data_IF_763165406884
#
_entry.id   IF_763165406884
#
_cell.length_a   1.000
_cell.length_b   1.000
_cell.length_c   1.000
_cell.angle_alpha   90.00
_cell.angle_beta   90.00
_cell.angle_gamma   90.00
#
_symmetry.space_group_name_H-M   'P 1'
#
loop_
_entity.id
_entity.type
_entity.pdbx_description
1 polymer ?
#
# COMPACT_ATOMS: atom_id res chain seq x y z
N UNK A 1 -14.96 10.00 -45.89
CA UNK A 1 -14.75 8.57 -46.43
C UNK A 1 -13.36 8.62 -45.19
N UNK A 2 -11.92 9.65 -45.77
CA UNK A 2 -10.95 9.93 -45.10
C UNK A 2 -10.64 10.13 -43.39
N UNK A 3 -11.69 11.20 -43.18
CA UNK A 3 -11.67 11.34 -42.12
C UNK A 3 -12.42 10.50 -40.93
N UNK A 4 -13.33 9.37 -41.30
CA UNK A 4 -13.64 8.30 -40.40
C UNK A 4 -12.46 7.57 -40.21
N UNK A 5 -11.58 7.13 -41.16
CA UNK A 5 -10.46 6.39 -41.49
C UNK A 5 -9.72 6.74 -40.31
N UNK A 6 -9.36 8.22 -40.40
CA UNK A 6 -8.33 8.79 -39.33
C UNK A 6 -8.71 9.09 -37.63
N UNK A 7 -10.01 9.10 -37.58
CA UNK A 7 -10.78 8.91 -36.46
C UNK A 7 -10.88 7.52 -35.79
N UNK A 8 -11.03 7.02 -36.69
CA UNK A 8 -10.80 5.16 -35.87
C UNK A 8 -9.26 4.75 -35.61
N UNK A 9 -8.80 4.99 -36.54
CA UNK A 9 -7.24 4.62 -36.40
C UNK A 9 -6.55 5.59 -34.79
N UNK A 10 -6.83 7.11 -34.79
CA UNK A 10 -6.90 7.53 -33.63
C UNK A 10 -7.26 6.61 -32.00
N UNK A 11 -8.62 6.62 -32.24
CA UNK A 11 -9.36 5.81 -30.96
C UNK A 11 -8.63 4.13 -30.85
N UNK A 12 -7.91 3.22 -32.30
CA UNK A 12 -7.68 2.45 -32.15
C UNK A 12 -6.13 2.09 -31.39
N UNK A 13 -5.40 3.63 -31.66
CA UNK A 13 -3.93 3.77 -30.59
C UNK A 13 -4.44 4.30 -29.52
N UNK A 14 -5.23 4.73 -29.15
CA UNK A 14 -5.46 4.95 -27.59
C UNK A 14 -5.90 3.91 -27.05
N UNK A 15 -6.55 2.99 -27.40
CA UNK A 15 -7.23 1.76 -26.47
C UNK A 15 -5.75 1.24 -26.78
N UNK A 16 -4.87 1.06 -27.32
CA UNK A 16 -3.37 0.03 -27.28
C UNK A 16 -2.42 0.12 -26.62
N UNK A 17 -2.70 1.68 -25.50
CA UNK A 17 -1.74 1.84 -24.32
C UNK A 17 -2.29 1.63 -22.74
N UNK A 18 -3.46 0.91 -22.57
CA UNK A 18 -3.88 0.00 -21.55
C UNK A 18 -2.57 -0.90 -20.87
N UNK A 19 -1.11 -0.94 -20.41
CA UNK A 19 -0.53 -1.28 -19.91
C UNK A 19 -1.56 -1.70 -18.58
N UNK A 20 -1.85 -2.92 -18.51
CA UNK A 20 -2.45 -3.97 -17.19
C UNK A 20 -1.37 -4.00 -16.54
N UNK A 21 -1.70 -2.36 -15.53
CA UNK A 21 -0.38 -2.33 -14.58
C UNK A 21 -1.25 -3.36 -13.50
N UNK A 22 0.06 -4.46 -13.86
CA UNK A 22 -0.14 -6.28 -13.08
C UNK A 22 0.15 -5.29 -11.47
N UNK A 23 -0.96 -5.28 -10.55
CA UNK A 23 -0.44 -4.59 -8.90
C UNK A 23 -0.25 -5.79 -8.47
N UNK A 24 0.87 -5.64 -7.53
CA UNK A 24 1.17 -6.97 -6.56
C UNK A 24 0.06 -7.09 -6.17
N UNK A 25 -0.37 -8.44 -5.96
CA UNK A 25 -1.32 -8.81 -4.55
C UNK A 25 -1.16 -9.92 -3.99
N UNK A 26 -1.08 -9.91 -2.84
CA UNK A 26 -0.36 -11.36 -1.97
C UNK A 26 -2.02 -11.33 -1.38
N UNK A 27 -2.05 -12.76 -0.58
CA UNK A 27 -3.52 -13.47 0.33
C UNK A 27 -2.37 -13.41 1.53
N UNK A 28 -3.36 -12.94 2.36
CA UNK A 28 -2.78 -13.13 4.17
C UNK A 28 -3.75 -13.48 4.62
N UNK A 29 -3.47 -14.20 6.18
CA UNK A 29 -4.45 -14.72 6.78
C UNK A 29 -5.77 -13.86 6.88
N UNK A 30 -5.20 -12.26 6.81
CA UNK A 30 -6.60 -11.18 6.93
C UNK A 30 -7.07 -10.78 5.94
N UNK A 31 -6.84 -11.64 4.46
CA UNK A 31 -7.75 -11.36 3.22
C UNK A 31 -6.63 -10.70 2.15
N UNK A 32 -7.07 -10.63 0.96
CA UNK A 32 -6.32 -9.80 0.11
C UNK A 32 -5.63 -8.56 0.29
N UNK A 33 -4.38 -8.64 0.19
CA UNK A 33 -3.45 -7.09 -0.14
C UNK A 33 -2.75 -6.64 -1.31
N UNK A 34 -3.31 -5.03 -2.06
CA UNK A 34 -2.59 -5.12 -3.14
C UNK A 34 -1.61 -4.23 -3.15
N UNK A 35 -0.33 -3.99 -2.98
CA UNK A 35 0.51 -3.35 -3.19
C UNK A 35 1.44 -2.56 -4.51
N UNK A 36 2.34 -2.22 -4.72
CA UNK A 36 2.91 -0.96 -5.52
C UNK A 36 4.56 -2.01 -6.17
N UNK A 37 4.69 -2.15 -6.85
CA UNK A 37 5.80 -2.03 -7.88
C UNK A 37 6.87 -0.64 -7.65
N UNK A 38 7.59 -0.85 -6.98
CA UNK A 38 8.74 -0.08 -7.03
C UNK A 38 10.26 -0.43 -7.73
N UNK A 39 11.27 0.94 -8.25
CA UNK A 39 12.47 0.78 -8.45
C UNK A 39 13.19 1.77 -7.46
N UNK A 40 14.52 0.56 -6.97
CA UNK A 40 15.42 1.47 -6.21
C UNK A 40 15.95 1.76 -6.91
N UNK A 41 16.84 3.09 -6.34
CA UNK A 41 17.96 3.92 -7.25
C UNK A 41 18.95 3.15 -8.48
N UNK A 42 19.18 2.15 -7.54
CA UNK A 42 20.17 1.05 -8.53
C UNK A 42 19.40 0.59 -9.65
N UNK A 43 17.97 0.53 -9.62
CA UNK A 43 17.13 -0.26 -10.98
C UNK A 43 17.13 -1.57 -10.31
N UNK A 44 16.85 -2.06 -8.75
CA UNK A 44 16.32 -2.98 -8.59
C UNK A 44 14.85 -2.68 -8.42
N UNK A 45 14.10 -3.78 -9.32
CA UNK A 45 12.59 -4.15 -8.52
C UNK A 45 12.20 -4.68 -7.40
N UNK A 46 11.38 -3.79 -6.54
CA UNK A 46 11.05 -4.49 -5.40
C UNK A 46 9.85 -4.01 -5.20
N UNK A 47 8.57 -4.55 -4.27
CA UNK A 47 7.32 -4.76 -4.16
C UNK A 47 7.38 -4.43 -2.88
N UNK A 48 6.33 -2.58 -3.00
CA UNK A 48 5.96 -2.47 -1.78
C UNK A 48 4.47 -2.33 -1.18
N UNK A 49 4.05 -2.83 -0.27
CA UNK A 49 2.38 -2.99 0.59
C UNK A 49 2.40 -2.16 2.25
N UNK A 50 2.41 -1.10 1.58
CA UNK A 50 2.59 0.26 2.64
C UNK A 50 0.92 0.60 3.19
N UNK A 51 0.66 0.54 4.66
CA UNK A 51 -0.42 1.21 5.53
C UNK A 51 -1.19 -0.30 5.67
N UNK A 52 -0.41 -1.09 5.92
CA UNK A 52 -1.18 -2.37 6.29
C UNK A 52 -1.33 -2.44 7.56
N UNK A 53 -2.90 -2.52 8.10
CA UNK A 53 -3.26 -2.84 9.68
C UNK A 53 -2.72 -3.80 10.21
N UNK A 54 -2.10 -3.58 10.89
CA UNK A 54 -2.20 -4.69 12.03
C UNK A 54 -2.56 -4.72 13.79
N UNK A 55 -3.16 -3.90 14.11
CA UNK A 55 -3.88 -3.74 15.33
C UNK A 55 -5.39 -2.81 14.84
N UNK A 56 -6.58 -2.79 16.01
CA UNK A 56 -7.66 -1.74 15.83
C UNK A 56 -6.89 -0.63 16.30
N UNK A 57 -7.75 0.56 15.74
CA UNK A 57 -7.23 2.03 16.08
C UNK A 57 -7.58 1.85 17.39
N UNK A 58 -6.36 2.59 17.74
CA UNK A 58 -5.94 2.94 19.24
C UNK A 58 -6.94 4.19 20.10
N UNK A 59 -8.34 4.44 18.77
CA UNK A 59 -8.84 5.88 19.45
C UNK A 59 -10.09 5.91 20.37
N UNK A 60 -10.60 6.86 21.16
CA UNK A 60 -11.79 7.08 22.24
C UNK A 60 -11.48 5.95 23.64
N UNK A 61 -12.24 4.86 23.99
CA UNK A 61 -12.26 3.72 24.73
C UNK A 61 -10.87 2.97 24.80
N UNK A 62 -9.81 3.17 23.55
CA UNK A 62 -8.85 2.34 23.49
C UNK A 62 -7.58 2.86 23.39
N UNK A 63 -7.62 4.37 23.80
CA UNK A 63 -6.62 5.15 23.65
C UNK A 63 -6.06 4.51 25.57
N UNK A 64 -4.85 4.64 25.85
CA UNK A 64 -3.87 3.96 26.41
C UNK A 64 -4.50 2.31 27.04
N UNK A 65 -4.64 1.63 26.36
CA UNK A 65 -5.19 0.31 26.20
C UNK A 65 -3.89 -0.58 25.53
N UNK A 66 -3.67 -1.79 25.65
CA UNK A 66 -3.11 -2.63 25.20
C UNK A 66 -3.81 -2.84 23.25
N UNK A 67 -2.82 -2.70 22.78
CA UNK A 67 -3.78 -3.03 21.18
C UNK A 67 -4.11 -4.33 21.04
N UNK A 68 -4.97 -4.19 20.41
CA UNK A 68 -6.06 -5.80 20.29
C UNK A 68 -5.77 -5.84 18.52
N UNK A 69 -5.34 -7.03 18.30
CA UNK A 69 -5.28 -7.15 16.92
C UNK A 69 -6.41 -7.24 15.84
N UNK A 70 -6.74 -7.55 14.80
CA UNK A 70 -7.98 -7.40 13.73
C UNK A 70 -8.54 -8.75 13.59
N UNK A 71 -9.28 -9.17 14.58
CA UNK A 71 -10.24 -10.45 14.48
C UNK A 71 -10.67 -10.55 13.21
N UNK A 72 -11.04 -9.53 12.54
CA UNK A 72 -12.04 -9.65 11.45
C UNK A 72 -11.40 -9.44 10.49
N UNK A 73 -10.91 -10.50 9.05
CA UNK A 73 -10.40 -10.32 7.84
C UNK A 73 -11.07 -9.14 7.28
N UNK A 74 -10.41 -8.18 6.40
CA UNK A 74 -11.43 -7.35 5.63
C UNK A 74 -12.12 -8.24 4.32
N UNK A 75 -13.12 -7.02 3.88
CA UNK A 75 -14.03 -8.02 2.65
C UNK A 75 -13.19 -7.36 1.53
N UNK A 76 -12.92 -8.43 0.53
CA UNK A 76 -12.48 -7.50 -0.53
C UNK A 76 -10.71 -7.61 -0.80
N UNK A 77 -10.46 -6.38 -1.32
CA UNK A 77 -8.87 -6.30 -1.74
C UNK A 77 -8.35 -4.75 -0.66
N UNK A 78 -7.64 -5.23 0.58
CA UNK A 78 -7.26 -3.83 0.87
C UNK A 78 -5.84 -3.42 0.31
N UNK A 79 -6.41 -2.15 0.18
CA UNK A 79 -5.75 -1.05 -0.84
C UNK A 79 -3.89 -0.66 0.22
N UNK A 80 -2.78 -1.85 -0.20
CA UNK A 80 -1.88 -1.23 0.70
C UNK A 80 -1.00 -0.61 -0.46
N UNK A 81 -1.02 0.62 -0.92
CA UNK A 81 -0.39 0.88 -2.41
C UNK A 81 0.14 2.53 -2.16
N UNK A 82 -0.33 2.45 -1.10
CA UNK A 82 0.26 4.27 -0.19
C UNK A 82 0.31 3.98 1.23
N UNK A 83 1.12 4.41 2.00
CA UNK A 83 1.42 4.52 3.52
C UNK A 83 0.32 5.14 4.63
N UNK A 84 -0.06 4.19 5.42
CA UNK A 84 -0.93 4.42 6.48
C UNK A 84 -0.39 6.59 7.34
N UNK A 85 -1.36 6.45 7.91
CA UNK A 85 -1.01 7.15 8.72
C UNK A 85 -0.06 7.58 9.74
N UNK A 86 0.80 8.56 9.94
CA UNK A 86 1.91 8.44 11.06
C UNK A 86 1.40 9.08 12.17
N UNK A 87 1.84 8.24 13.15
CA UNK A 87 1.40 8.67 14.67
C UNK A 87 1.19 10.04 14.98
N UNK A 88 0.42 10.56 15.54
CA UNK A 88 0.26 11.50 15.60
C UNK A 88 1.77 12.59 17.01
N UNK A 89 2.23 13.26 16.02
CA UNK A 89 3.71 13.70 17.07
C UNK A 89 3.91 15.50 16.65
N UNK A 90 4.84 15.95 17.01
CA UNK A 90 5.56 17.10 16.57
C UNK A 90 5.86 16.74 15.44
N UNK A 91 6.02 17.40 14.00
CA UNK A 91 7.30 17.67 13.41
C UNK A 91 8.35 18.25 13.43
N UNK A 92 9.18 17.93 13.61
CA UNK A 92 10.57 18.90 14.37
C UNK A 92 11.35 19.43 13.06
N UNK A 93 10.74 19.05 11.52
CA UNK A 93 11.25 19.55 10.26
C UNK A 93 10.35 20.96 10.74
N UNK A 94 8.87 21.39 11.19
CA UNK A 94 8.25 22.56 10.96
C UNK A 94 7.54 22.93 12.68
N UNK A 95 9.05 22.89 13.33
CA UNK A 95 8.68 23.53 15.41
C UNK A 95 8.20 24.32 15.31
N UNK A 96 8.52 25.38 14.26
CA UNK A 96 8.11 27.06 14.47
C UNK A 96 7.04 27.30 13.52
N UNK A 97 6.36 26.42 12.78
CA UNK A 97 5.06 26.53 12.37
C UNK A 97 4.02 26.90 13.50
N UNK A 98 2.81 27.17 12.82
CA UNK A 98 1.84 27.86 14.13
C UNK A 98 1.04 26.44 14.13
N UNK A 99 1.08 25.26 12.99
CA UNK A 99 0.86 23.96 13.20
C UNK A 99 1.56 23.19 13.35
N UNK A 100 2.32 23.01 14.15
CA UNK A 100 3.68 22.01 14.15
C UNK A 100 3.06 19.82 14.03
N UNK A 101 1.74 20.16 14.64
CA UNK A 101 1.41 18.80 15.14
C UNK A 101 1.42 18.17 13.91
N UNK A 102 1.39 16.64 13.46
CA UNK A 102 1.28 15.96 12.50
C UNK A 102 0.70 14.56 12.89
N UNK A 103 -0.17 13.79 11.87
CA UNK A 103 -0.50 12.49 12.35
C UNK A 103 -1.45 12.18 12.52
N UNK A 104 -2.69 11.20 12.94
CA UNK A 104 -3.61 10.74 13.13
C UNK A 104 -3.59 9.75 14.69
N UNK A 105 -4.23 9.63 15.47
CA UNK A 105 -4.52 8.73 16.32
C UNK A 105 -4.31 6.97 15.79
N UNK A 106 -5.17 6.64 14.82
CA UNK A 106 -5.52 5.66 13.78
C UNK A 106 -3.92 5.44 13.20
N UNK A 107 -3.10 4.91 13.60
CA UNK A 107 -1.64 5.24 13.17
C UNK A 107 -1.38 3.79 13.15
N UNK A 108 -1.96 2.65 13.63
CA UNK A 108 -1.06 0.93 14.03
C UNK A 108 -0.95 0.94 12.70
N UNK A 109 -0.49 1.01 11.63
CA UNK A 109 -0.08 0.41 10.44
C UNK A 109 1.39 -0.20 10.14
N UNK A 110 1.89 -1.32 9.34
CA UNK A 110 3.30 -1.42 9.07
C UNK A 110 3.18 -1.37 7.49
N UNK A 111 4.30 -1.09 6.91
CA UNK A 111 5.14 -1.26 6.10
C UNK A 111 5.39 -2.54 5.66
N UNK A 112 5.69 -3.28 4.06
CA UNK A 112 6.12 -4.10 3.81
C UNK A 112 6.82 -4.48 2.71
N UNK A 113 8.56 -4.06 2.63
CA UNK A 113 9.17 -3.93 1.20
C UNK A 113 10.27 -5.62 1.38
N UNK A 114 9.37 -6.13 0.10
CA UNK A 114 10.41 -7.30 -0.51
C UNK A 114 10.83 -7.28 -1.98
N UNK A 115 12.09 -7.77 -2.36
CA UNK A 115 12.19 -8.43 -4.03
C UNK A 115 11.72 -9.14 -4.69
N UNK A 116 10.83 -10.17 -4.00
CA UNK A 116 10.24 -11.59 -4.61
C UNK A 116 8.88 -11.60 -3.75
N UNK A 117 7.75 -11.75 -4.51
CA UNK A 117 5.91 -12.13 -4.43
C UNK A 117 6.50 -13.57 -3.80
N UNK A 118 5.73 -13.96 -2.61
CA UNK A 118 5.74 -15.65 -2.83
C UNK A 118 4.63 -16.24 -3.99
N UNK A 119 5.18 -17.57 -4.01
CA UNK A 119 4.59 -18.44 -5.20
C UNK A 119 2.91 -18.38 -4.27
N UNK A 120 2.52 -18.56 -3.68
CA UNK A 120 1.48 -19.08 -2.85
C UNK A 120 1.32 -18.41 -1.47
N UNK A 121 0.45 -19.48 -0.33
CA UNK A 121 0.59 -18.39 1.05
C UNK A 121 1.93 -19.00 1.47
N UNK A 122 2.61 -19.58 1.38
CA UNK A 122 3.92 -19.98 1.66
C UNK A 122 5.23 -20.16 0.93
N UNK A 123 5.90 -19.11 0.85
CA UNK A 123 7.12 -19.09 0.09
C UNK A 123 8.14 -20.57 0.25
N UNK A 124 8.50 -20.91 -1.24
CA UNK A 124 9.40 -22.45 -0.79
C UNK A 124 10.13 -21.71 -0.45
N UNK A 125 11.48 -20.26 -0.45
CA UNK A 125 12.57 -19.70 -0.45
C UNK A 125 12.26 -18.86 0.95
N UNK A 126 12.07 -19.13 2.39
CA UNK A 126 11.44 -17.73 2.86
C UNK A 126 13.15 -16.77 2.96
N UNK A 127 12.78 -15.36 3.14
CA UNK A 127 13.71 -14.43 3.30
C UNK A 127 13.69 -14.40 4.55
N UNK A 128 14.79 -13.82 4.83
CA UNK A 128 15.13 -12.98 6.23
C UNK A 128 14.35 -11.70 6.86
N UNK A 129 13.67 -11.50 7.61
CA UNK A 129 13.01 -10.41 7.91
C UNK A 129 13.65 -9.55 8.71
N UNK A 130 13.50 -8.23 8.78
CA UNK A 130 14.16 -7.29 9.65
C UNK A 130 12.61 -6.31 10.14
#
# INVERSE_FOLDING_TARGET
MVAYALLLSALFLTLASAQLLVTPTVTVEHGMVRGRTLQTAGGRTIYAFEGIPYAKPPVGDRRFKEPQFRTKPWVGVWDATHPGSVCLQYDHMTYLKEEPIIGDEDCLYLNVYTPELPAGFISANPKDVI
#
